data_IF_054039166067
#
_entry.id   IF_054039166067
#
_cell.length_a   1.000
_cell.length_b   1.000
_cell.length_c   1.000
_cell.angle_alpha   90.00
_cell.angle_beta   90.00
_cell.angle_gamma   90.00
#
_symmetry.space_group_name_H-M   'P 1'
#
loop_
_entity.id
_entity.type
_entity.pdbx_description
1 polymer ?
#
# COMPACT_ATOMS: atom_id res chain seq x y z
N UNK A 1 7.86 3.21 -19.88
CA UNK A 1 7.21 3.43 -18.95
C UNK A 1 5.68 2.28 -19.49
N UNK A 2 5.06 2.32 -19.84
CA UNK A 2 3.89 2.03 -20.44
C UNK A 2 4.07 0.69 -20.46
N UNK A 3 5.05 -0.21 -21.77
CA UNK A 3 5.09 -1.47 -22.08
C UNK A 3 5.27 -1.91 -20.73
N UNK A 4 6.33 -1.41 -19.44
CA UNK A 4 6.76 -2.25 -18.82
C UNK A 4 5.49 -2.27 -17.54
N UNK A 5 5.26 -1.27 -17.38
CA UNK A 5 3.42 -1.65 -16.27
C UNK A 5 2.84 -2.57 -16.59
N UNK A 6 2.17 -2.58 -18.08
CA UNK A 6 1.71 -3.51 -18.40
C UNK A 6 2.40 -5.28 -18.47
N UNK A 7 3.32 -5.46 -18.93
CA UNK A 7 4.54 -6.14 -19.25
C UNK A 7 4.19 -7.12 -17.07
N UNK A 8 4.53 -5.75 -16.37
CA UNK A 8 4.96 -6.72 -15.22
C UNK A 8 3.40 -6.69 -14.47
N UNK A 9 2.21 -6.23 -14.66
CA UNK A 9 0.75 -6.21 -13.99
C UNK A 9 0.64 -7.87 -14.66
N UNK A 10 0.36 -8.27 -16.03
CA UNK A 10 0.74 -9.39 -16.81
C UNK A 10 1.29 -10.46 -16.28
N UNK A 11 2.36 -10.13 -15.77
CA UNK A 11 3.14 -11.65 -15.49
C UNK A 11 3.00 -11.99 -14.17
N UNK A 12 2.34 -10.66 -13.50
CA UNK A 12 2.16 -10.69 -11.97
C UNK A 12 0.62 -11.46 -11.85
N UNK A 13 -0.53 -11.41 -12.50
CA UNK A 13 -1.48 -11.89 -12.35
C UNK A 13 -1.10 -13.29 -12.64
N UNK A 14 -0.20 -13.62 -13.85
CA UNK A 14 -0.20 -15.16 -14.33
C UNK A 14 0.66 -15.61 -13.18
N UNK A 15 1.49 -15.48 -12.58
CA UNK A 15 2.16 -15.79 -11.24
C UNK A 15 1.30 -16.08 -10.42
N UNK A 16 0.20 -14.99 -10.54
CA UNK A 16 -0.92 -15.33 -8.93
C UNK A 16 -1.82 -16.54 -9.26
N UNK A 17 -2.07 -16.29 -10.52
CA UNK A 17 -2.86 -17.58 -10.69
C UNK A 17 -2.44 -18.61 -10.68
N UNK A 18 -1.07 -18.68 -10.85
CA UNK A 18 -0.48 -20.01 -11.22
C UNK A 18 -0.39 -20.56 -9.67
N UNK A 19 0.11 -20.00 -8.96
CA UNK A 19 0.31 -20.12 -7.84
C UNK A 19 -0.97 -20.70 -6.52
N UNK A 20 -2.10 -19.94 -6.84
CA UNK A 20 -3.27 -20.13 -6.33
C UNK A 20 -3.73 -21.10 -6.79
N UNK A 21 -3.87 -21.40 -8.42
CA UNK A 21 -4.12 -23.13 -8.48
C UNK A 21 -3.52 -24.12 -7.83
N UNK A 22 -2.09 -23.50 -7.99
CA UNK A 22 -0.75 -25.00 -7.79
C UNK A 22 -1.29 -25.07 -5.95
N UNK A 23 -1.71 -23.86 -5.22
CA UNK A 23 -1.90 -23.94 -3.58
C UNK A 23 -2.86 -24.78 -3.19
N UNK A 24 -4.24 -24.77 -4.33
CA UNK A 24 -5.50 -25.13 -4.31
C UNK A 24 -5.37 -26.72 -4.75
N UNK A 25 -4.62 -26.99 -5.58
CA UNK A 25 -4.59 -28.09 -5.77
C UNK A 25 -3.95 -29.27 -4.85
N UNK A 26 -2.95 -28.76 -3.93
CA UNK A 26 -1.87 -29.38 -3.68
C UNK A 26 -2.36 -29.54 -1.82
N UNK A 27 -2.31 -28.49 -1.34
CA UNK A 27 -2.98 -28.12 -0.18
C UNK A 27 -4.24 -28.53 0.35
N UNK A 28 -4.76 -29.34 1.19
CA UNK A 28 -6.13 -29.23 2.03
C UNK A 28 -6.98 -28.01 2.59
N UNK A 29 -7.69 -27.98 2.40
CA UNK A 29 -8.20 -26.05 2.84
C UNK A 29 -8.36 -26.05 4.30
N UNK A 30 -8.30 -27.26 5.09
CA UNK A 30 -8.15 -26.85 6.60
C UNK A 30 -7.04 -26.11 6.77
N UNK A 31 -5.91 -26.48 6.46
CA UNK A 31 -4.50 -26.54 6.92
C UNK A 31 -4.00 -25.01 5.87
N UNK A 32 -4.74 -24.51 4.67
CA UNK A 32 -4.53 -23.67 3.86
C UNK A 32 -4.87 -22.63 5.20
N UNK A 33 -6.37 -22.51 5.90
CA UNK A 33 -7.00 -21.82 6.93
C UNK A 33 -6.35 -21.64 7.98
N UNK A 34 -5.80 -22.99 8.87
CA UNK A 34 -4.87 -23.16 9.94
C UNK A 34 -3.42 -22.39 9.77
N UNK A 35 -3.04 -22.45 8.78
CA UNK A 35 -1.59 -21.93 8.76
C UNK A 35 -1.65 -20.79 7.68
N UNK A 36 -2.65 -19.72 7.62
CA UNK A 36 -2.53 -18.93 6.59
C UNK A 36 -1.64 -17.60 6.67
N UNK A 37 -0.93 -17.85 7.07
CA UNK A 37 0.37 -16.94 7.19
C UNK A 37 1.59 -17.77 6.41
N UNK A 38 1.86 -18.85 6.52
CA UNK A 38 2.67 -19.37 5.89
C UNK A 38 2.18 -20.70 5.05
N UNK A 39 0.81 -20.29 4.36
CA UNK A 39 0.12 -21.36 3.99
C UNK A 39 1.08 -22.01 2.85
N UNK A 40 2.21 -21.48 1.79
CA UNK A 40 2.28 -22.32 0.97
C UNK A 40 3.75 -22.98 1.11
N UNK A 41 4.20 -22.81 2.09
CA UNK A 41 5.87 -23.06 2.84
C UNK A 41 4.94 -24.38 3.48
N UNK A 42 3.88 -24.66 4.22
CA UNK A 42 3.03 -25.72 4.74
C UNK A 42 3.13 -26.45 3.61
N UNK A 43 2.17 -26.28 2.47
CA UNK A 43 2.38 -26.91 1.73
C UNK A 43 3.32 -27.69 0.58
N UNK A 44 4.76 -26.84 0.82
CA UNK A 44 5.30 -27.45 0.31
C UNK A 44 6.12 -28.52 0.94
N UNK A 45 5.99 -28.05 2.24
CA UNK A 45 6.29 -29.63 3.16
C UNK A 45 6.12 -31.05 2.62
N UNK A 46 4.48 -30.95 2.11
CA UNK A 46 3.59 -32.16 2.51
C UNK A 46 3.70 -32.40 0.82
N UNK A 47 4.43 -31.98 -0.01
CA UNK A 47 4.88 -32.19 -1.45
C UNK A 47 6.22 -32.55 -1.26
N UNK A 48 7.40 -31.58 -1.16
CA UNK A 48 8.75 -31.82 -1.61
C UNK A 48 9.47 -31.88 0.08
N UNK A 49 8.61 -32.12 0.64
CA UNK A 49 9.29 -32.28 2.26
C UNK A 49 10.29 -31.25 2.34
N UNK A 50 10.59 -31.54 3.63
CA UNK A 50 11.46 -30.09 4.87
C UNK A 50 11.93 -29.40 4.10
N UNK A 51 12.70 -29.80 2.72
CA UNK A 51 13.64 -29.05 1.98
C UNK A 51 12.35 -28.00 1.32
N UNK A 52 11.58 -28.55 0.58
CA UNK A 52 10.93 -27.47 0.05
C UNK A 52 10.07 -26.48 0.91
N UNK A 53 9.81 -26.72 2.03
CA UNK A 53 9.48 -26.14 2.69
C UNK A 53 10.19 -24.57 3.29
N UNK A 54 11.70 -25.08 3.42
CA UNK A 54 12.76 -24.30 3.66
C UNK A 54 13.06 -23.84 2.22
N UNK A 55 13.24 -23.74 1.58
CA UNK A 55 13.07 -22.60 -0.06
C UNK A 55 11.95 -21.99 -0.34
N UNK A 56 11.06 -22.46 0.01
CA UNK A 56 9.89 -21.53 -0.02
C UNK A 56 9.53 -20.17 1.23
N UNK A 57 10.24 -20.85 2.41
CA UNK A 57 10.46 -19.43 3.25
C UNK A 57 11.83 -18.65 3.32
N UNK A 58 12.83 -19.58 2.47
CA UNK A 58 13.90 -18.63 2.20
C UNK A 58 13.70 -17.12 0.90
N UNK A 59 13.22 -18.04 0.30
CA UNK A 59 12.48 -17.11 -0.99
C UNK A 59 11.12 -16.29 -0.45
N UNK A 60 10.60 -16.46 0.24
CA UNK A 60 9.58 -15.39 0.79
C UNK A 60 10.14 -14.29 1.61
N UNK A 61 11.26 -14.92 2.55
CA UNK A 61 11.91 -13.69 3.14
C UNK A 61 12.75 -12.83 2.49
N UNK A 62 13.74 -13.50 1.37
CA UNK A 62 14.04 -12.24 0.25
C UNK A 62 13.16 -11.69 -0.57
N UNK A 63 12.01 -12.11 -0.94
CA UNK A 63 11.20 -11.34 -1.79
C UNK A 63 10.44 -10.09 -0.31
N UNK A 64 9.89 -10.51 0.06
CA UNK A 64 9.75 -9.75 0.93
C UNK A 64 10.48 -8.46 1.76
N UNK A 65 11.74 -8.70 1.86
CA UNK A 65 12.83 -7.70 2.30
C UNK A 65 13.35 -6.88 1.02
N UNK A 66 13.05 -7.55 -0.49
CA UNK A 66 12.83 -6.74 -1.61
C UNK A 66 12.43 -5.62 -2.03
N UNK A 67 10.94 -6.07 -1.46
CA UNK A 67 9.94 -5.18 -2.01
C UNK A 67 9.55 -4.05 -0.62
N UNK A 68 9.79 -4.36 0.36
CA UNK A 68 10.38 -3.95 1.62
C UNK A 68 10.90 -2.48 1.45
N UNK A 69 12.13 -2.96 1.12
CA UNK A 69 13.95 -2.11 0.83
C UNK A 69 12.95 -1.12 -0.66
N UNK A 70 12.77 -1.77 -1.40
CA UNK A 70 12.25 -1.17 -2.76
C UNK A 70 11.29 0.29 -2.63
N UNK A 71 10.36 -0.41 -1.77
CA UNK A 71 9.17 0.94 -1.32
C UNK A 71 9.48 2.10 -0.36
N UNK A 72 10.32 1.15 0.96
CA UNK A 72 10.87 2.45 1.90
C UNK A 72 11.66 3.14 1.26
N UNK A 73 12.83 2.79 0.12
CA UNK A 73 13.54 3.91 -0.26
C UNK A 73 12.84 4.74 -1.25
N UNK A 74 12.20 4.35 -2.51
CA UNK A 74 11.14 5.17 -2.96
C UNK A 74 10.48 6.21 -2.59
N UNK A 75 9.25 5.70 -1.18
CA UNK A 75 8.54 6.35 -0.89
C UNK A 75 9.20 7.43 0.11
N UNK A 76 10.04 7.45 0.64
CA UNK A 76 10.55 8.00 1.57
C UNK A 76 11.40 9.55 0.65
N UNK A 77 12.00 9.00 -0.38
CA UNK A 77 11.91 9.94 -1.48
C UNK A 77 10.75 11.18 -1.82
N UNK A 78 9.55 10.45 -1.76
CA UNK A 78 8.45 11.15 -1.93
C UNK A 78 8.21 12.49 -0.75
N UNK A 79 8.07 11.66 -0.02
CA UNK A 79 8.06 12.33 1.37
C UNK A 79 8.71 13.60 1.52
N UNK A 80 10.10 13.17 1.47
CA UNK A 80 11.17 14.00 1.41
C UNK A 80 10.87 15.62 0.84
N UNK A 81 10.33 15.45 -0.95
CA UNK A 81 9.80 16.28 -1.49
C UNK A 81 8.33 16.92 -0.95
N UNK A 82 7.76 16.53 -0.62
CA UNK A 82 6.58 16.56 -0.21
C UNK A 82 6.75 17.83 1.47
N UNK A 83 8.16 17.40 1.83
CA UNK A 83 8.81 18.19 3.09
C UNK A 83 9.39 19.35 2.55
N UNK A 84 9.34 19.42 1.23
CA UNK A 84 10.59 20.48 0.75
C UNK A 84 8.99 21.89 0.53
N UNK A 85 8.13 21.39 0.30
CA UNK A 85 6.66 21.80 -0.52
C UNK A 85 6.16 22.31 0.97
N UNK A 86 6.60 22.22 1.95
CA UNK A 86 6.31 22.62 3.33
C UNK A 86 4.61 22.02 3.85
N UNK A 87 4.44 20.60 3.31
CA UNK A 87 3.47 19.92 3.39
C UNK A 87 3.62 19.30 4.55
N UNK A 88 5.23 18.76 5.04
CA UNK A 88 5.40 17.67 6.15
C UNK A 88 6.76 19.01 6.99
N UNK A 89 6.70 18.60 7.76
CA UNK A 89 8.06 18.98 8.39
C UNK A 89 9.51 19.18 8.02
N UNK A 90 9.91 20.34 8.04
CA UNK A 90 11.14 20.50 7.21
C UNK A 90 12.57 19.68 7.82
N UNK A 91 12.21 18.74 8.39
CA UNK A 91 13.53 17.88 9.06
C UNK A 91 13.42 16.61 8.63
N UNK A 92 12.24 16.44 7.49
CA UNK A 92 11.65 15.23 6.51
C UNK A 92 12.70 15.56 5.44
N UNK A 93 12.49 16.94 5.22
CA UNK A 93 13.63 16.55 3.58
C UNK A 93 14.55 16.96 3.70
N UNK A 94 15.45 16.89 5.23
CA UNK A 94 17.31 16.45 5.02
C UNK A 94 17.42 15.56 4.80
N UNK A 95 18.32 15.90 3.86
CA UNK A 95 18.97 14.17 3.16
C UNK A 95 20.55 14.58 3.12
N UNK A 96 21.12 13.60 3.46
CA UNK A 96 22.52 13.25 3.76
C UNK A 96 23.28 12.46 2.74
N UNK A 97 23.90 12.53 1.76
CA UNK A 97 23.91 11.61 0.84
C UNK A 97 23.00 11.43 -0.54
N UNK A 98 22.26 12.40 -0.41
CA UNK A 98 20.76 12.42 -1.48
C UNK A 98 20.23 11.23 -0.65
N UNK A 99 20.13 11.14 0.45
CA UNK A 99 19.28 9.71 1.21
C UNK A 99 17.97 10.66 2.48
N UNK A 100 17.04 10.57 2.23
CA UNK A 100 16.80 11.21 3.43
C UNK A 100 16.29 10.46 4.90
N UNK A 101 17.20 10.30 5.27
CA UNK A 101 17.67 9.32 6.50
C UNK A 101 15.90 9.65 7.52
N UNK A 102 15.90 10.90 7.72
CA UNK A 102 14.79 11.09 8.73
C UNK A 102 13.02 10.58 8.55
N UNK A 103 13.17 10.85 7.03
CA UNK A 103 11.81 10.44 6.39
C UNK A 103 11.74 8.59 6.64
N UNK A 104 12.56 7.79 6.15
CA UNK A 104 12.98 6.57 6.43
C UNK A 104 12.71 5.89 8.21
N UNK A 105 13.55 6.75 8.66
CA UNK A 105 13.15 6.40 10.16
C UNK A 105 11.62 6.16 10.77
N UNK A 106 10.82 7.90 10.55
CA UNK A 106 9.47 8.26 10.51
C UNK A 106 8.73 6.98 10.00
N UNK A 107 8.88 7.08 8.72
CA UNK A 107 7.90 5.51 8.07
C UNK A 107 8.22 4.29 8.87
N UNK A 108 9.39 4.03 8.78
CA UNK A 108 9.85 2.75 9.93
C UNK A 108 8.87 2.72 11.44
N UNK A 109 9.37 3.54 11.44
CA UNK A 109 8.10 3.84 13.29
C UNK A 109 6.76 3.62 12.81
N UNK A 110 6.40 4.72 11.93
CA UNK A 110 5.22 4.39 11.92
C UNK A 110 4.10 3.14 11.31
N UNK A 111 4.83 2.53 10.61
CA UNK A 111 4.62 1.22 10.33
C UNK A 111 4.85 0.16 11.61
N UNK A 112 5.74 0.13 12.45
CA UNK A 112 5.76 -0.27 13.63
C UNK A 112 4.73 -0.44 14.84
N UNK A 113 4.38 0.76 14.89
CA UNK A 113 3.22 1.89 15.96
C UNK A 113 1.80 1.17 15.49
N UNK A 114 1.89 0.86 14.02
CA UNK A 114 0.41 0.23 13.19
C UNK A 114 0.22 -1.24 13.56
N UNK A 115 1.55 -1.71 13.14
CA UNK A 115 1.52 -3.08 13.75
C UNK A 115 1.71 -3.18 14.73
N UNK A 116 1.82 -2.56 16.21
CA UNK A 116 1.30 -3.18 16.98
C UNK A 116 -0.14 -3.24 17.57
N UNK A 117 -0.63 -1.80 17.05
CA UNK A 117 -1.77 -1.69 17.30
C UNK A 117 -3.08 -2.07 16.80
N UNK A 118 -3.30 -2.85 15.42
CA UNK A 118 -4.11 -3.36 14.42
C UNK A 118 -3.67 -4.66 14.16
N UNK A 119 -2.62 -4.69 14.30
CA UNK A 119 -1.93 -6.25 13.62
C UNK A 119 -2.01 -6.49 11.87
N UNK A 120 -1.43 -7.38 11.45
CA UNK A 120 -1.51 -7.63 9.74
C UNK A 120 -3.00 -7.02 9.04
N UNK A 121 -3.67 -8.00 9.61
CA UNK A 121 -5.16 -7.72 8.78
C UNK A 121 -5.83 -6.59 8.77
N UNK A 122 -5.59 -5.85 9.55
CA UNK A 122 -6.16 -4.20 9.56
C UNK A 122 -5.24 -3.50 8.67
N UNK A 123 -4.05 -3.61 8.91
CA UNK A 123 -3.00 -2.76 7.93
C UNK A 123 -3.26 -2.89 6.15
N UNK A 124 -3.60 -4.43 6.09
CA UNK A 124 -3.94 -4.84 4.80
C UNK A 124 -5.57 -4.11 4.16
N UNK A 125 -6.22 -4.54 4.73
CA UNK A 125 -7.82 -3.73 4.57
C UNK A 125 -7.33 -2.12 4.28
N UNK A 126 -6.80 -1.65 5.38
CA UNK A 126 -6.51 -0.15 5.59
C UNK A 126 -5.34 0.81 4.45
N UNK A 127 -4.66 -0.19 4.06
CA UNK A 127 -4.07 -0.09 2.65
C UNK A 127 -4.27 -0.67 1.75
N UNK A 128 -5.43 -1.35 1.50
CA UNK A 128 -5.91 -1.69 -0.01
C UNK A 128 -7.19 -0.58 -0.08
N UNK A 129 -7.58 -0.21 1.11
CA UNK A 129 -8.87 0.88 0.81
C UNK A 129 -8.55 2.36 0.61
N UNK A 130 -7.35 2.51 1.20
CA UNK A 130 -6.52 3.50 0.60
C UNK A 130 -5.68 3.48 -0.93
N UNK A 131 -5.36 2.80 -1.37
CA UNK A 131 -5.35 2.13 -2.57
C UNK A 131 -6.31 2.66 -3.95
N UNK A 132 -7.12 2.24 -3.32
CA UNK A 132 -8.37 1.82 -3.94
C UNK A 132 -8.83 3.81 -4.13
N UNK A 133 -8.99 4.14 -2.94
CA UNK A 133 -9.55 5.29 -2.75
C UNK A 133 -8.60 6.77 -3.64
N UNK A 134 -7.38 6.03 -3.40
CA UNK A 134 -5.88 7.09 -4.39
C UNK A 134 -6.19 6.63 -5.88
N UNK A 135 -6.54 5.34 -6.02
CA UNK A 135 -6.35 5.08 -7.57
C UNK A 135 -7.69 5.70 -8.33
N UNK A 136 -8.84 5.77 -7.37
CA UNK A 136 -9.86 6.53 -7.67
C UNK A 136 -10.24 7.74 -8.02
N UNK A 137 -9.77 8.79 -7.09
CA UNK A 137 -9.24 9.78 -7.32
C UNK A 137 -8.39 10.33 -8.04
N UNK A 138 -7.34 9.29 -8.97
CA UNK A 138 -6.21 9.74 -9.91
C UNK A 138 -7.09 8.99 -11.27
N UNK A 139 -7.96 8.31 -11.46
CA UNK A 139 -8.58 7.68 -12.20
C UNK A 139 -9.50 9.06 -12.63
N UNK A 140 -10.72 9.78 -11.97
CA UNK A 140 -11.42 10.42 -11.52
C UNK A 140 -10.36 12.24 -12.51
N UNK A 141 -9.60 12.32 -11.88
CA UNK A 141 -8.55 13.17 -12.37
C UNK A 141 -8.55 13.49 -13.97
N UNK A 142 -7.81 11.99 -13.91
CA UNK A 142 -7.48 11.67 -15.59
C UNK A 142 -8.56 11.69 -16.18
N UNK A 143 -10.11 11.56 -16.23
CA UNK A 143 -11.13 11.94 -16.65
C UNK A 143 -12.06 13.07 -16.83
N UNK A 144 -10.80 13.45 -15.74
CA UNK A 144 -11.40 15.75 -16.00
C UNK A 144 -10.08 16.30 -17.07
N UNK A 145 -9.22 15.55 -16.93
CA UNK A 145 -8.26 16.21 -17.77
C UNK A 145 -7.92 15.26 -19.02
N UNK A 146 -8.98 14.75 -19.75
CA UNK A 146 -9.02 13.74 -20.61
C UNK A 146 -8.16 14.28 -21.39
N UNK A 147 -8.63 15.60 -22.01
CA UNK A 147 -8.41 16.37 -23.22
C UNK A 147 -6.82 16.47 -23.56
N UNK A 148 -6.09 16.79 -22.14
CA UNK A 148 -4.87 16.93 -22.20
C UNK A 148 -4.24 15.73 -22.36
N UNK A 149 -4.29 14.60 -21.92
CA UNK A 149 -3.37 13.19 -21.68
C UNK A 149 -4.64 12.54 -22.64
N UNK A 150 -4.95 12.80 -23.83
CA UNK A 150 -5.29 12.41 -25.10
C UNK A 150 -6.48 10.70 -24.34
N UNK A 151 -6.80 10.59 -23.03
CA UNK A 151 -7.26 9.41 -22.44
C UNK A 151 -8.67 8.82 -23.13
N UNK A 152 -8.71 7.58 -23.50
CA UNK A 152 -9.69 7.10 -23.98
C UNK A 152 -11.34 7.10 -23.14
N UNK A 153 -11.76 7.33 -23.27
CA UNK A 153 -13.49 7.88 -22.58
C UNK A 153 -14.06 6.83 -21.93
N UNK A 154 -13.92 5.41 -22.79
CA UNK A 154 -14.59 4.41 -21.81
C UNK A 154 -13.42 3.55 -20.84
N UNK A 155 -12.32 3.61 -21.16
CA UNK A 155 -10.90 2.84 -20.70
C UNK A 155 -11.13 3.59 -19.46
N UNK A 156 -11.16 5.10 -19.38
CA UNK A 156 -11.49 6.30 -17.82
C UNK A 156 -13.03 5.54 -17.01
N UNK A 157 -14.33 5.47 -17.58
CA UNK A 157 -15.13 4.85 -17.16
C UNK A 157 -14.92 3.86 -16.47
N UNK A 158 -14.68 2.84 -17.18
CA UNK A 158 -14.39 1.57 -16.54
C UNK A 158 -13.30 1.12 -15.35
N UNK A 159 -12.15 2.22 -15.64
CA UNK A 159 -11.49 2.19 -14.31
C UNK A 159 -12.25 2.77 -13.13
N UNK A 160 -13.16 3.80 -13.59
CA UNK A 160 -13.73 4.09 -12.43
C UNK A 160 -14.50 3.12 -11.97
N UNK A 161 -15.54 3.27 -12.93
CA UNK A 161 -16.71 2.11 -12.14
C UNK A 161 -16.30 0.89 -11.44
N UNK A 162 -15.03 0.46 -12.45
CA UNK A 162 -14.18 -1.01 -11.22
C UNK A 162 -14.04 -0.72 -10.20
N UNK A 163 -13.07 0.44 -10.11
CA UNK A 163 -12.42 0.93 -8.42
C UNK A 163 -13.75 0.83 -7.53
N UNK A 164 -14.47 2.10 -8.06
CA UNK A 164 -15.47 2.39 -7.00
C UNK A 164 -16.52 1.18 -6.75
N UNK A 165 -16.64 0.13 -7.65
CA UNK A 165 -17.04 -1.02 -7.22
C UNK A 165 -16.22 -2.18 -6.02
N UNK A 166 -15.12 -1.99 -6.25
CA UNK A 166 -14.11 -2.63 -5.88
C UNK A 166 -14.22 -1.86 -4.31
N UNK A 167 -14.59 -0.79 -4.04
CA UNK A 167 -14.69 -0.13 -3.04
C UNK A 167 -15.55 -0.50 -2.20
N UNK A 168 -16.68 -0.43 -2.92
CA UNK A 168 -18.25 -0.38 -2.13
C UNK A 168 -18.09 -2.18 -1.93
N UNK A 169 -17.56 -3.03 -2.56
CA UNK A 169 -17.76 -4.61 -1.87
C UNK A 169 -16.60 -4.88 -0.99
N UNK A 170 -15.57 -3.86 -0.77
CA UNK A 170 -14.27 -4.04 0.20
C UNK A 170 -15.21 -3.54 1.34
N UNK A 171 -15.82 -2.50 1.11
CA UNK A 171 -16.34 -1.32 2.55
C UNK A 171 -17.78 -2.40 2.71
N UNK A 172 -18.19 -2.99 2.27
CA UNK A 172 -19.61 -4.38 2.25
C UNK A 172 -18.88 -4.95 3.09
N UNK A 173 -18.27 -6.31 2.54
CA UNK A 173 -17.24 -7.18 3.40
C UNK A 173 -16.90 -6.58 4.97
N UNK A 174 -16.44 -5.85 4.61
CA UNK A 174 -15.86 -4.95 6.37
C UNK A 174 -16.80 -4.81 7.44
N UNK A 175 -17.75 -4.03 7.06
CA UNK A 175 -18.91 -3.69 7.72
C UNK A 175 -19.74 -5.19 8.16
N UNK A 176 -19.15 -5.99 7.69
CA UNK A 176 -20.64 -7.86 7.60
C UNK A 176 -20.10 -8.36 8.36
N UNK A 177 -18.89 -8.26 8.58
CA UNK A 177 -17.83 -9.50 8.89
C UNK A 177 -16.76 -8.75 9.73
N UNK A 178 -16.16 -7.95 10.37
CA UNK A 178 -15.53 -7.59 10.91
C UNK A 178 -15.59 -6.12 11.22
N UNK A 179 -16.43 -5.65 12.10
CA UNK A 179 -16.95 -3.72 12.64
C UNK A 179 -15.76 -3.18 13.29
N UNK A 180 -15.05 -4.16 13.98
CA UNK A 180 -13.69 -3.47 14.91
C UNK A 180 -12.79 -2.89 14.29
N UNK A 181 -12.26 -3.93 13.10
CA UNK A 181 -11.36 -3.53 12.06
C UNK A 181 -11.69 -2.31 11.12
N UNK A 182 -13.22 -1.80 10.72
CA UNK A 182 -13.77 -0.93 10.34
C UNK A 182 -13.65 0.21 11.04
N UNK A 183 -13.78 -0.26 12.15
CA UNK A 183 -13.36 1.54 13.24
C UNK A 183 -12.24 1.41 13.39
N UNK A 184 -11.28 0.80 13.90
CA UNK A 184 -10.09 1.19 13.82
C UNK A 184 -9.67 1.80 12.55
N UNK A 185 -9.74 0.99 11.37
CA UNK A 185 -9.40 2.22 10.14
C UNK A 185 -10.32 3.22 9.90
N UNK A 186 -10.91 3.59 10.64
CA UNK A 186 -11.97 5.10 10.62
C UNK A 186 -11.42 5.86 11.63
N UNK A 187 -10.75 5.63 12.75
CA UNK A 187 -9.63 6.15 13.70
C UNK A 187 -8.69 6.76 13.20
N UNK A 188 -8.16 5.89 12.12
CA UNK A 188 -7.02 5.78 11.49
C UNK A 188 -6.88 7.08 10.74
N UNK A 189 -8.39 7.00 9.58
CA UNK A 189 -8.11 8.35 8.70
C UNK A 189 -8.39 9.59 9.42
N UNK A 190 -9.41 9.18 10.53
CA UNK A 190 -9.56 10.31 11.32
C UNK A 190 -8.44 10.97 11.99
N UNK A 191 -7.73 10.29 12.53
CA UNK A 191 -6.29 10.52 13.07
C UNK A 191 -5.27 11.55 11.85
N UNK A 192 -5.43 10.65 10.87
CA UNK A 192 -4.91 11.32 9.72
C UNK A 192 -4.97 12.51 9.40
N UNK A 193 -6.51 12.79 9.51
CA UNK A 193 -7.04 14.30 8.87
C UNK A 193 -6.79 15.13 10.04
N UNK A 194 -7.18 14.72 11.21
CA UNK A 194 -6.65 15.56 12.27
C UNK A 194 -5.35 16.34 12.09
N UNK A 195 -4.45 15.17 11.99
CA UNK A 195 -2.88 16.01 12.13
C UNK A 195 -2.94 16.31 10.24
N UNK A 196 -2.93 16.08 9.67
CA UNK A 196 -2.82 17.06 8.69
C UNK A 196 -3.77 18.11 8.61
N UNK A 197 -4.67 18.79 9.02
CA UNK A 197 -5.21 19.94 9.66
C UNK A 197 -5.13 20.78 10.54
N UNK A 198 -4.26 20.04 11.45
CA UNK A 198 -3.47 20.75 12.80
C UNK A 198 -2.01 21.16 12.33
N UNK A 199 -1.31 20.23 11.09
CA UNK A 199 -0.66 20.99 10.37
C UNK A 199 -0.20 21.44 9.71
N UNK A 200 -1.59 21.81 8.97
CA UNK A 200 -1.84 23.18 8.30
C UNK A 200 -2.16 24.55 8.92
N UNK A 201 -3.08 23.94 9.81
CA UNK A 201 -3.00 25.37 10.55
C UNK A 201 -1.56 26.16 10.98
N UNK A 202 -0.95 24.90 11.52
CA UNK A 202 0.71 25.39 12.42
C UNK A 202 1.98 26.26 11.20
N UNK A 203 1.61 25.57 10.34
CA UNK A 203 2.15 25.93 8.56
C UNK A 203 1.80 27.01 8.20
N UNK A 204 0.47 27.63 8.10
CA UNK A 204 -0.14 28.82 7.90
C UNK A 204 -0.13 29.67 8.59
N UNK A 205 0.33 29.58 9.87
CA UNK A 205 0.63 30.64 10.80
C UNK A 205 2.37 30.92 10.32
N UNK A 206 2.90 30.11 10.05
CA UNK A 206 4.44 30.89 9.45
C UNK A 206 4.50 31.38 8.11
N UNK A 207 3.48 31.89 7.50
CA UNK A 207 3.42 32.71 6.30
C UNK A 207 3.66 33.65 6.03
N UNK A 208 3.83 34.68 7.41
CA UNK A 208 3.77 36.03 7.41
C UNK A 208 5.26 36.36 7.47
N UNK A 209 5.89 36.08 7.34
CA UNK A 209 7.52 36.54 7.25
C UNK A 209 7.80 36.37 5.56
N UNK A 210 7.68 37.64 5.23
CA UNK A 210 8.62 37.94 3.60
C UNK A 210 10.06 37.47 3.75
N UNK A 211 10.61 36.46 3.48
CA UNK A 211 11.82 36.45 3.11
C UNK A 211 12.40 37.65 2.21
N UNK A 212 12.15 38.62 2.85
CA UNK A 212 12.76 39.54 1.73
C UNK A 212 14.98 39.39 1.84
N UNK A 213 15.36 38.88 0.55
CA UNK A 213 16.85 38.98 -0.37
C UNK A 213 17.22 37.46 -0.27
#
# INVERSE_FOLDING_TARGET
MPRAIYSAIALAILIYVVIALAAILAIPFADIIANEEYALAAGAGDVLGSVGSDIVILGAVLATSSAINSTLFGASRQVAVIAEDRFFPLSLAHRSHNIPVAAIVMMALLSMVLILAGGLKVILEFGSVTFLLVSLLMAYANFRIRHLTQSSLILTLLSIVGLAGGGVLILKYEYSDNPEQMIFMLVIYILLTLGALAFARISGSKKEEPQRR
#
